data_IF_074786530810
#
_entry.id   IF_074786530810
#
_cell.length_a   1.000
_cell.length_b   1.000
_cell.length_c   1.000
_cell.angle_alpha   90.00
_cell.angle_beta   90.00
_cell.angle_gamma   90.00
#
_symmetry.space_group_name_H-M   'P 1'
#
loop_
_entity.id
_entity.type
_entity.pdbx_description
1 polymer ?
#
# COMPACT_ATOMS: atom_id res chain seq x y z
N UNK A 1 -14.93 -7.40 -3.90
CA UNK A 1 -15.43 -8.89 -5.07
C UNK A 1 -15.27 -9.91 -4.47
N UNK A 2 -16.71 -10.29 -4.36
CA UNK A 2 -16.95 -11.69 -3.77
C UNK A 2 -17.06 -12.44 -5.09
N UNK A 3 -15.97 -13.01 -5.19
CA UNK A 3 -15.38 -14.31 -6.27
C UNK A 3 -15.12 -15.44 -5.53
N UNK A 4 -15.94 -16.46 -5.91
CA UNK A 4 -15.19 -17.80 -5.33
C UNK A 4 -13.53 -17.95 -5.23
N UNK A 5 -13.19 -18.95 -4.18
CA UNK A 5 -12.06 -19.48 -4.36
C UNK A 5 -11.18 -20.53 -5.69
N UNK A 6 -9.97 -19.51 -6.69
CA UNK A 6 -10.35 -19.92 -8.12
C UNK A 6 -10.63 -19.14 -8.87
N UNK A 7 -11.31 -17.78 -8.91
CA UNK A 7 -12.02 -17.19 -9.99
C UNK A 7 -10.88 -16.38 -10.81
N UNK A 8 -9.64 -17.01 -10.55
CA UNK A 8 -8.28 -15.38 -10.84
C UNK A 8 -8.23 -14.22 -10.46
N UNK A 9 -8.62 -14.16 -9.41
CA UNK A 9 -9.03 -12.86 -8.53
C UNK A 9 -7.01 -12.13 -7.75
N UNK A 10 -6.70 -13.35 -8.08
CA UNK A 10 -5.19 -13.08 -7.88
C UNK A 10 -4.46 -12.90 -9.10
N UNK A 11 -4.87 -13.67 -9.98
CA UNK A 11 -4.43 -13.13 -11.38
C UNK A 11 -4.89 -12.06 -11.93
N UNK A 12 -6.13 -10.90 -11.92
CA UNK A 12 -6.19 -10.40 -11.70
C UNK A 12 -5.50 -8.85 -11.06
N UNK A 13 -5.61 -9.29 -9.87
CA UNK A 13 -4.38 -8.13 -9.30
C UNK A 13 -3.42 -8.27 -9.83
N UNK A 14 -2.49 -9.08 -10.03
CA UNK A 14 -1.44 -9.15 -10.92
C UNK A 14 -1.26 -8.70 -11.80
N UNK A 15 -2.02 -8.06 -12.55
CA UNK A 15 -2.29 -8.06 -13.99
C UNK A 15 -2.34 -6.19 -13.36
N UNK A 16 -2.89 -6.26 -12.41
CA UNK A 16 -3.60 -4.49 -12.33
C UNK A 16 -2.19 -3.91 -11.60
N UNK A 17 -1.38 -4.87 -10.98
CA UNK A 17 -0.08 -3.48 -10.05
C UNK A 17 1.31 -3.82 -11.21
N UNK A 18 0.83 -4.59 -12.52
CA UNK A 18 1.93 -4.57 -13.69
C UNK A 18 2.80 -5.62 -13.12
N UNK A 19 2.88 -6.86 -12.07
CA UNK A 19 3.21 -8.08 -11.74
C UNK A 19 3.30 -9.07 -13.43
N UNK A 20 4.37 -9.35 -13.93
CA UNK A 20 4.36 -10.24 -14.36
C UNK A 20 3.99 -11.48 -13.87
N UNK A 21 2.54 -11.87 -14.30
CA UNK A 21 1.88 -13.25 -14.16
C UNK A 21 2.26 -14.07 -15.07
N UNK A 22 2.02 -15.35 -14.77
CA UNK A 22 2.08 -16.87 -16.05
C UNK A 22 1.18 -16.07 -17.14
N UNK A 23 1.55 -16.59 -18.57
CA UNK A 23 0.73 -16.29 -19.81
C UNK A 23 1.11 -14.57 -20.54
N UNK A 24 -0.17 -14.34 -21.46
CA UNK A 24 0.13 -13.04 -21.99
C UNK A 24 -1.54 -12.49 -21.52
N UNK A 25 -0.79 -11.56 -21.18
CA UNK A 25 -2.04 -10.32 -20.67
C UNK A 25 -2.66 -9.40 -22.19
N UNK A 26 -3.88 -9.39 -21.70
CA UNK A 26 -4.56 -9.08 -23.50
C UNK A 26 -5.42 -7.62 -23.04
N UNK A 27 -5.84 -7.09 -23.41
CA UNK A 27 -6.52 -5.57 -23.34
C UNK A 27 -5.11 -4.58 -22.71
N UNK A 28 -5.90 -3.52 -22.27
CA UNK A 28 -5.33 -1.67 -21.91
C UNK A 28 -6.01 -1.91 -20.74
N UNK A 29 -5.11 -1.12 -19.66
CA UNK A 29 -5.68 -0.53 -18.40
C UNK A 29 -4.86 1.18 -18.49
N UNK A 30 -5.98 1.96 -17.99
CA UNK A 30 -5.74 3.12 -18.53
C UNK A 30 -6.22 3.52 -17.04
N UNK A 31 -5.09 4.62 -16.42
CA UNK A 31 -5.94 5.33 -15.04
C UNK A 31 -6.03 6.86 -15.55
N UNK A 32 -7.42 7.32 -14.88
CA UNK A 32 -7.77 8.54 -15.41
C UNK A 32 -7.67 8.98 -17.12
N UNK A 33 -7.75 7.79 -17.63
CA UNK A 33 -7.85 7.76 -19.15
C UNK A 33 -6.23 7.86 -20.12
N UNK A 34 -5.55 8.33 -18.95
CA UNK A 34 -4.08 7.51 -19.53
C UNK A 34 -3.39 6.44 -19.21
N UNK A 35 -3.03 5.74 -20.61
CA UNK A 35 -2.25 4.29 -20.23
C UNK A 35 -2.11 4.06 -18.89
N UNK A 36 -1.78 3.36 -18.49
CA UNK A 36 -0.96 2.86 -16.74
C UNK A 36 0.44 2.44 -17.33
N UNK A 37 1.43 3.07 -16.89
CA UNK A 37 2.37 3.25 -17.00
C UNK A 37 3.12 2.24 -15.41
N UNK A 38 4.44 1.91 -15.79
CA UNK A 38 5.18 1.72 -14.51
C UNK A 38 5.41 2.95 -13.49
N UNK A 39 5.69 4.42 -13.95
CA UNK A 39 5.60 5.17 -13.68
C UNK A 39 4.80 5.96 -12.52
N UNK A 40 3.31 6.05 -13.68
CA UNK A 40 2.23 6.44 -13.31
C UNK A 40 1.56 5.59 -12.10
N UNK A 41 1.77 4.13 -12.07
CA UNK A 41 1.51 3.48 -10.62
C UNK A 41 2.49 3.47 -9.49
N UNK A 42 3.41 3.84 -9.48
CA UNK A 42 4.53 3.81 -8.72
C UNK A 42 4.14 5.16 -8.11
N UNK A 43 3.53 6.39 -8.85
CA UNK A 43 2.96 7.36 -8.49
C UNK A 43 1.79 7.77 -7.55
N UNK A 44 0.53 6.68 -8.08
CA UNK A 44 -0.87 7.02 -7.90
C UNK A 44 -1.44 5.48 -7.16
N UNK A 45 -0.84 4.18 -7.45
CA UNK A 45 -0.84 3.02 -7.17
C UNK A 45 -0.49 2.95 -5.76
N UNK A 46 -1.22 1.29 -4.72
CA UNK A 46 -0.82 1.22 -4.13
C UNK A 46 -1.58 -0.34 -3.91
N UNK A 47 -0.59 -1.32 -3.11
CA UNK A 47 -1.59 -2.86 -2.92
C UNK A 47 -1.02 -2.96 -1.75
N UNK A 48 -2.64 -3.50 -0.88
CA UNK A 48 -2.49 -4.17 0.33
C UNK A 48 -2.39 -5.45 -0.03
N UNK A 49 -1.35 -6.28 0.81
CA UNK A 49 -1.37 -7.79 0.63
C UNK A 49 -2.02 -8.13 1.33
N UNK A 50 -2.40 -9.89 1.17
CA UNK A 50 -3.34 -10.57 2.10
C UNK A 50 -2.46 -10.92 3.55
N UNK A 51 -1.34 -10.87 3.51
CA UNK A 51 -0.65 -11.15 4.42
C UNK A 51 -0.08 -9.65 5.16
N UNK A 52 0.19 -9.59 5.95
CA UNK A 52 1.05 -8.37 7.04
C UNK A 52 2.03 -8.68 6.66
N UNK A 53 3.16 -7.98 6.46
CA UNK A 53 4.40 -8.19 6.80
C UNK A 53 5.52 -7.20 7.78
N UNK A 54 4.55 -6.91 8.79
CA UNK A 54 5.51 -6.26 9.93
C UNK A 54 6.24 -6.94 10.66
N UNK A 55 7.15 -5.81 10.74
CA UNK A 55 8.04 -5.98 12.22
C UNK A 55 8.00 -5.62 13.21
N UNK A 56 7.60 -7.20 14.18
CA UNK A 56 7.27 -7.30 15.20
C UNK A 56 7.92 -6.32 16.69
N UNK A 57 9.09 -5.82 16.09
CA UNK A 57 9.80 -5.19 16.80
C UNK A 57 9.86 -3.44 17.39
N UNK A 58 9.22 -3.56 15.97
CA UNK A 58 8.08 -2.32 15.48
C UNK A 58 7.11 -1.98 16.22
N UNK A 59 6.80 -0.30 17.08
CA UNK A 59 5.38 -0.03 17.21
C UNK A 59 4.40 0.54 16.24
N UNK A 60 3.01 0.62 15.77
CA UNK A 60 2.90 1.43 15.14
C UNK A 60 2.73 2.27 14.60
N UNK A 61 3.22 3.23 15.18
CA UNK A 61 3.85 4.91 14.57
C UNK A 61 5.09 4.42 14.10
N UNK A 62 6.57 3.49 14.11
CA UNK A 62 7.49 3.41 13.53
C UNK A 62 6.87 2.65 12.49
N UNK A 63 6.17 1.92 12.42
CA UNK A 63 5.45 1.72 10.62
C UNK A 63 5.00 2.41 9.63
N UNK A 64 4.09 3.30 10.47
CA UNK A 64 3.65 4.48 9.63
C UNK A 64 5.18 5.55 9.34
N UNK A 65 5.80 5.85 10.17
CA UNK A 65 6.95 6.65 9.94
C UNK A 65 7.78 6.33 9.02
N UNK A 66 8.13 4.49 9.24
CA UNK A 66 9.25 3.91 8.07
C UNK A 66 8.27 4.21 6.72
N UNK A 67 6.86 4.09 6.45
CA UNK A 67 6.51 3.47 5.34
C UNK A 67 6.48 4.87 4.50
N UNK A 68 6.01 6.62 5.60
CA UNK A 68 5.99 7.83 5.11
C UNK A 68 7.72 8.08 4.55
N UNK A 69 8.54 7.75 5.45
CA UNK A 69 9.81 7.75 4.76
C UNK A 69 10.17 7.40 3.09
N UNK A 70 9.67 6.22 3.04
CA UNK A 70 9.66 5.44 1.94
C UNK A 70 8.89 6.31 0.76
N UNK A 71 7.47 6.66 0.74
CA UNK A 71 6.47 7.07 0.20
C UNK A 71 6.55 8.32 -0.02
N UNK A 72 7.11 9.02 0.61
CA UNK A 72 7.31 10.65 0.97
C UNK A 72 8.42 11.33 1.23
N UNK A 73 9.77 10.96 0.95
CA UNK A 73 10.87 11.21 1.22
C UNK A 73 11.16 12.73 1.10
N UNK A 74 10.31 13.41 0.30
CA UNK A 74 10.00 14.98 -0.11
C UNK A 74 9.88 16.18 1.24
N UNK A 75 9.28 15.33 2.58
CA UNK A 75 8.45 16.13 3.63
C UNK A 75 9.48 16.21 4.48
N UNK A 76 9.58 17.23 5.04
CA UNK A 76 10.35 17.59 6.14
C UNK A 76 9.85 17.06 7.35
N UNK A 77 10.93 16.97 8.74
CA UNK A 77 10.49 16.20 9.88
C UNK A 77 8.99 16.71 10.50
N UNK A 78 8.98 18.01 10.72
CA UNK A 78 7.26 18.41 10.66
C UNK A 78 6.35 17.77 10.03
N UNK A 79 6.18 18.41 9.12
CA UNK A 79 5.52 17.55 8.15
C UNK A 79 4.96 15.82 7.82
N UNK A 80 6.11 15.34 8.06
CA UNK A 80 5.77 13.82 8.18
C UNK A 80 4.97 13.81 9.67
N UNK A 81 5.81 14.29 10.65
CA UNK A 81 4.67 13.97 11.87
C UNK A 81 3.82 14.36 12.12
N UNK A 82 2.96 15.60 11.19
CA UNK A 82 1.99 15.63 11.22
C UNK A 82 1.25 14.33 10.63
N UNK A 83 1.31 14.35 9.24
CA UNK A 83 0.90 13.04 8.26
C UNK A 83 0.79 11.60 9.34
N UNK A 84 1.92 11.66 9.81
CA UNK A 84 1.63 10.16 11.14
C UNK A 84 0.40 10.11 12.14
N UNK A 85 0.40 11.58 12.54
CA UNK A 85 -0.69 11.76 13.21
C UNK A 85 -2.12 11.36 12.63
N UNK A 86 -2.28 12.36 10.93
CA UNK A 86 -3.83 12.61 10.57
C UNK A 86 -3.51 10.89 10.26
N UNK A 87 -2.77 10.15 9.45
CA UNK A 87 -2.97 8.99 9.52
C UNK A 87 -3.34 7.78 10.58
N UNK A 88 -2.85 8.06 12.26
CA UNK A 88 -3.14 7.50 13.28
C UNK A 88 -4.71 7.85 13.24
N UNK A 89 -5.29 9.12 13.26
CA UNK A 89 -6.31 9.15 13.47
C UNK A 89 -7.41 8.65 12.59
N UNK A 90 -6.95 9.03 11.54
CA UNK A 90 -8.14 8.26 10.02
C UNK A 90 -8.23 6.67 10.17
N UNK A 91 -7.45 6.35 10.53
CA UNK A 91 -6.99 4.39 10.87
C UNK A 91 -7.65 4.50 11.94
N UNK A 92 -8.06 5.13 13.33
CA UNK A 92 -8.07 4.73 14.95
C UNK A 92 -7.42 4.06 15.14
N UNK A 93 -6.11 3.81 15.12
CA UNK A 93 -4.83 3.35 15.80
C UNK A 93 -4.08 4.33 16.57
N UNK A 94 -4.68 5.31 16.96
CA UNK A 94 -4.37 6.35 18.01
C UNK A 94 -3.74 5.91 19.53
N UNK A 95 -4.89 4.90 19.74
CA UNK A 95 -4.53 4.24 20.91
C UNK A 95 -3.80 2.99 21.09
N UNK A 96 -3.45 2.65 20.10
CA UNK A 96 -1.91 1.40 19.93
C UNK A 96 -0.74 2.27 19.25
N UNK A 97 -0.67 3.52 19.11
CA UNK A 97 0.53 3.77 18.38
C UNK A 97 1.76 3.39 19.14
N UNK A 98 1.62 3.07 20.16
CA UNK A 98 3.03 2.74 20.79
C UNK A 98 3.11 0.88 21.16
N UNK A 99 2.06 0.58 20.69
CA UNK A 99 1.82 -1.27 20.89
C UNK A 99 2.56 -1.43 19.29
N UNK A 100 3.43 -3.10 19.71
CA UNK A 100 4.44 -3.44 18.53
C UNK A 100 3.43 -4.27 17.75
N UNK A 101 3.42 -4.73 16.92
CA UNK A 101 2.72 -4.60 16.15
C UNK A 101 2.37 -6.68 16.16
N UNK A 102 3.27 -7.18 16.85
CA UNK A 102 3.49 -8.99 17.73
C UNK A 102 2.83 -8.80 18.98
N UNK A 103 2.12 -7.87 19.44
CA UNK A 103 1.61 -7.99 21.28
C UNK A 103 0.26 -8.00 21.43
#
# INVERSE_FOLDING_TARGET
LSFASGAGKTTLLNMLTLERGKGKALGTITLNGQPLTPALYAEHCAVVTQQDLLWTFLTCRDHLRNAINLYRPSLTHTEREAAIDDLLAATGLTSCQHTKAGN
#
